data_IF_313734769913
#
_entry.id   IF_313734769913
#
_cell.length_a   1.000
_cell.length_b   1.000
_cell.length_c   1.000
_cell.angle_alpha   90.00
_cell.angle_beta   90.00
_cell.angle_gamma   90.00
#
_symmetry.space_group_name_H-M   'P 1'
#
loop_
_entity.id
_entity.type
_entity.pdbx_description
1 polymer ?
#
# COMPACT_ATOMS: atom_id res chain seq x y z
N UNK A 1 0.06 -2.31 -13.63
CA UNK A 1 1.01 -2.75 -12.56
C UNK A 1 -0.20 -2.19 -11.56
N UNK A 2 -0.22 -2.69 -10.68
CA UNK A 2 -1.04 -2.22 -9.19
C UNK A 2 0.16 -1.20 -8.57
N UNK A 3 -0.13 -0.34 -8.08
CA UNK A 3 0.67 0.73 -7.47
C UNK A 3 0.05 1.39 -6.28
N UNK A 4 0.37 1.53 -5.31
CA UNK A 4 -0.22 2.42 -3.83
C UNK A 4 0.44 3.70 -3.29
N UNK A 5 0.67 4.85 -3.25
CA UNK A 5 1.13 6.05 -2.80
C UNK A 5 1.21 6.44 -1.12
N UNK A 6 2.01 5.90 -0.61
CA UNK A 6 2.06 6.10 0.69
C UNK A 6 2.76 7.48 1.33
N UNK A 7 2.15 7.87 2.16
CA UNK A 7 3.04 9.68 2.35
C UNK A 7 4.22 8.64 3.13
N UNK A 8 5.26 9.63 3.12
CA UNK A 8 6.39 9.36 3.77
C UNK A 8 6.45 9.97 5.21
N UNK A 9 5.50 9.89 5.96
CA UNK A 9 5.40 9.87 7.13
C UNK A 9 6.06 8.80 8.31
N UNK A 10 6.56 8.75 10.03
CA UNK A 10 7.00 7.79 9.88
C UNK A 10 5.94 6.58 10.52
N UNK A 11 4.90 7.23 10.53
CA UNK A 11 3.84 5.76 10.85
C UNK A 11 3.56 5.40 10.02
N UNK A 12 3.96 5.40 8.64
CA UNK A 12 3.94 4.62 7.75
C UNK A 12 4.95 3.41 7.15
N UNK A 13 5.84 3.88 7.77
CA UNK A 13 7.31 2.83 7.63
C UNK A 13 6.74 1.40 7.97
N UNK A 14 5.92 0.89 8.69
CA UNK A 14 5.35 -0.01 8.75
C UNK A 14 5.18 -1.10 7.14
N UNK A 15 3.91 0.05 6.57
CA UNK A 15 3.39 0.07 5.15
C UNK A 15 4.55 -0.14 4.67
N UNK A 16 5.86 0.23 4.23
CA UNK A 16 6.83 0.06 3.13
C UNK A 16 7.48 -1.27 3.57
N UNK A 17 7.65 -1.08 4.91
CA UNK A 17 8.66 -2.45 5.05
C UNK A 17 7.85 -3.73 5.24
N UNK A 18 6.79 -3.92 5.12
CA UNK A 18 5.50 -5.15 5.28
C UNK A 18 5.76 -5.57 3.50
N UNK A 19 5.52 -4.07 2.64
CA UNK A 19 5.68 -4.33 1.43
C UNK A 19 6.86 -4.90 0.64
N UNK A 20 7.57 -4.39 1.24
CA UNK A 20 9.41 -4.50 0.87
C UNK A 20 9.59 -6.19 1.41
N UNK A 21 9.19 -6.88 1.98
CA UNK A 21 9.02 -8.22 2.46
C UNK A 21 7.97 -9.04 2.02
N UNK A 22 6.87 -8.19 1.68
CA UNK A 22 6.46 -9.71 0.14
C UNK A 22 6.98 -9.09 -1.19
N UNK A 23 7.90 -8.97 -1.22
CA UNK A 23 8.35 -8.85 -2.69
C UNK A 23 7.82 -7.87 -3.29
N UNK A 24 7.05 -7.03 -3.15
CA UNK A 24 6.79 -5.67 -4.12
C UNK A 24 7.47 -4.85 -4.36
N UNK A 25 7.67 -3.93 -5.42
CA UNK A 25 8.90 -2.43 -5.60
C UNK A 25 8.58 -1.29 -5.01
N UNK A 26 9.53 -1.54 -4.08
CA UNK A 26 9.31 0.09 -3.00
C UNK A 26 10.29 1.30 -4.12
N UNK A 27 9.94 2.45 -4.15
CA UNK A 27 10.57 3.24 -4.99
C UNK A 27 10.23 4.52 -4.33
N UNK A 28 11.09 5.52 -3.85
CA UNK A 28 10.99 7.01 -3.36
C UNK A 28 11.97 6.54 -2.16
N UNK A 29 11.02 7.74 -1.21
CA UNK A 29 10.85 8.68 -1.03
C UNK A 29 10.90 9.62 -2.61
N UNK A 30 9.44 10.23 -3.24
CA UNK A 30 9.98 11.21 -4.27
C UNK A 30 8.55 12.36 -3.72
N UNK A 31 8.61 13.25 -3.88
CA UNK A 31 7.46 14.52 -3.38
C UNK A 31 6.44 13.89 -2.19
N UNK A 32 7.42 13.80 -1.47
CA UNK A 32 6.60 13.46 -0.15
C UNK A 32 6.07 12.06 0.09
N UNK A 33 6.16 11.18 -0.99
CA UNK A 33 5.60 9.72 -1.21
C UNK A 33 6.53 8.65 -1.82
N UNK A 34 6.15 7.45 -0.58
CA UNK A 34 6.76 6.12 -1.39
C UNK A 34 5.82 5.37 -2.30
N UNK A 35 6.33 4.44 -3.31
CA UNK A 35 5.28 4.23 -4.81
C UNK A 35 5.89 2.96 -4.48
N UNK A 36 4.79 1.91 -4.23
CA UNK A 36 4.58 0.67 -4.11
C UNK A 36 4.16 0.02 -5.09
N UNK A 37 4.67 -0.97 -6.23
CA UNK A 37 4.06 -1.08 -7.07
C UNK A 37 4.22 -3.29 -7.17
N UNK A 38 3.36 -3.90 -7.45
CA UNK A 38 3.58 -5.50 -7.71
C UNK A 38 3.44 -5.70 -9.13
N UNK A 39 3.60 -6.75 -9.49
CA UNK A 39 3.52 -7.38 -10.75
C UNK A 39 1.73 -8.44 -11.32
N UNK A 40 1.58 -8.19 -10.21
CA UNK A 40 0.20 -9.32 -10.36
C UNK A 40 -0.77 -8.26 -9.23
N UNK A 41 -1.82 -9.36 -8.81
CA UNK A 41 -2.50 -8.27 -7.78
C UNK A 41 -1.87 -8.25 -6.87
N UNK A 42 -1.98 -7.05 -5.74
CA UNK A 42 -1.90 -6.67 -4.99
C UNK A 42 -2.79 -6.79 -3.57
N UNK A 43 -1.91 -7.45 -2.58
CA UNK A 43 -2.75 -7.39 -1.27
C UNK A 43 -2.32 -7.29 -0.05
N UNK A 44 -2.67 -6.58 1.01
CA UNK A 44 -2.61 -5.92 1.66
C UNK A 44 -3.42 -6.81 2.78
N UNK A 45 -2.51 -6.72 4.14
CA UNK A 45 -3.07 -7.41 5.06
C UNK A 45 -3.28 -6.25 6.08
N UNK A 46 -3.70 -5.58 6.76
CA UNK A 46 -3.89 -4.33 7.72
C UNK A 46 -3.04 -5.09 8.95
N UNK A 47 -3.27 -6.58 9.84
CA UNK A 47 -2.71 -7.09 11.27
C UNK A 47 -1.27 -7.18 10.34
N UNK A 48 -0.54 -7.73 9.81
CA UNK A 48 0.64 -8.28 9.06
C UNK A 48 1.70 -6.70 9.02
N UNK A 49 0.70 -5.74 8.72
CA UNK A 49 1.27 -4.38 8.73
C UNK A 49 1.63 -3.61 10.27
N UNK A 50 0.70 -4.09 10.97
CA UNK A 50 0.80 -3.60 12.14
C UNK A 50 0.13 -1.89 12.55
N UNK A 51 -0.57 -1.87 11.46
CA UNK A 51 -1.57 -0.43 11.49
C UNK A 51 -2.67 -1.05 12.52
N UNK A 52 -3.25 0.64 13.25
CA UNK A 52 -4.17 0.67 13.67
C UNK A 52 -5.33 1.19 12.76
N UNK A 53 -6.62 0.74 12.75
CA UNK A 53 -7.67 1.43 11.81
C UNK A 53 -7.58 2.45 11.44
N UNK A 54 -7.16 3.19 12.28
CA UNK A 54 -7.07 5.01 11.70
C UNK A 54 -6.35 5.25 10.89
N UNK A 55 -5.09 4.65 10.99
CA UNK A 55 -3.93 4.45 9.95
C UNK A 55 -3.79 3.80 8.74
N UNK A 56 -4.48 2.56 8.60
CA UNK A 56 -4.83 1.47 7.65
C UNK A 56 -5.73 2.53 7.04
N UNK A 57 -6.34 3.16 7.40
CA UNK A 57 -7.92 3.58 6.25
C UNK A 57 -6.85 5.62 5.35
N UNK A 58 -6.32 5.85 6.24
CA UNK A 58 -5.37 7.02 5.60
C UNK A 58 -4.31 6.42 4.92
N UNK A 59 -3.57 5.31 4.78
CA UNK A 59 -2.26 4.83 4.03
C UNK A 59 -2.75 4.82 2.51
N UNK A 60 -3.84 5.13 2.55
CA UNK A 60 -4.30 5.35 0.65
C UNK A 60 -4.50 6.70 0.16
N UNK A 61 -4.27 7.57 1.49
CA UNK A 61 -4.69 9.21 0.89
C UNK A 61 -3.83 9.69 -0.33
N UNK A 62 -2.78 8.71 -0.77
CA UNK A 62 -1.93 9.27 -1.25
C UNK A 62 -2.49 9.03 -3.18
N UNK A 63 -3.56 8.29 -3.19
CA UNK A 63 -3.92 7.53 -4.34
C UNK A 63 -3.95 5.96 -4.52
N UNK A 64 -3.95 5.31 -5.22
CA UNK A 64 -3.65 4.10 -5.90
C UNK A 64 -3.91 4.07 -7.61
N UNK A 65 -3.06 3.41 -8.24
CA UNK A 65 -3.41 3.18 -9.69
C UNK A 65 -3.33 1.45 -9.69
N UNK A 66 -4.71 1.41 -10.21
CA UNK A 66 -5.03 -0.38 -10.55
C UNK A 66 -7.02 -0.33 -10.40
N UNK A 67 -7.49 -1.62 -10.17
CA UNK A 67 -9.17 -1.63 -9.88
C UNK A 67 -8.79 -2.09 -8.65
N UNK A 68 -9.69 -1.55 -8.02
CA UNK A 68 -9.40 -2.10 -5.95
C UNK A 68 -10.75 -2.90 -6.25
N UNK A 69 -10.51 -4.20 -6.27
CA UNK A 69 -11.33 -5.11 -5.55
C UNK A 69 -11.92 -5.20 -4.42
N UNK A 70 -11.11 -4.51 -3.44
CA UNK A 70 -11.89 -4.52 -2.05
C UNK A 70 -10.62 -3.92 -1.51
N UNK A 71 -11.47 -3.19 -0.26
CA UNK A 71 -10.93 -2.59 0.56
C UNK A 71 -11.79 -2.58 1.99
N UNK A 72 -11.29 -2.96 3.30
CA UNK A 72 -12.42 -2.95 4.29
C UNK A 72 -11.45 -3.04 5.35
N UNK A 73 -11.53 -3.35 6.65
CA UNK A 73 -10.90 -3.35 7.55
C UNK A 73 -9.86 -4.15 7.78
N UNK A 74 -9.61 -5.23 7.62
CA UNK A 74 -8.68 -6.53 7.63
C UNK A 74 -7.67 -6.15 6.30
N UNK A 75 -8.20 -6.17 5.04
CA UNK A 75 -7.48 -6.30 3.90
C UNK A 75 -7.72 -5.46 2.83
N UNK A 76 -6.75 -4.91 2.21
CA UNK A 76 -7.24 -4.19 0.67
C UNK A 76 -6.72 -5.42 -0.48
N UNK A 77 -7.52 -5.05 -1.79
CA UNK A 77 -6.98 -6.45 -3.09
C UNK A 77 -7.33 -5.05 -4.28
N UNK A 78 -5.84 -5.09 -4.93
CA UNK A 78 -5.57 -4.38 -5.79
C UNK A 78 -5.36 -4.89 -7.09
N UNK A 79 -6.39 -5.38 -7.70
CA UNK A 79 -5.39 -6.00 -9.58
C UNK A 79 -5.10 -5.00 -10.27
N UNK A 80 -4.70 -5.75 -11.32
CA UNK A 80 -4.21 -4.95 -12.75
C UNK A 80 -5.69 -3.92 -13.27
N UNK A 81 -5.32 -2.56 -13.76
CA UNK A 81 -6.00 -1.95 -14.43
C UNK A 81 -6.63 -2.81 -15.91
N UNK A 82 -7.57 -3.33 -16.45
CA UNK A 82 -8.12 -4.07 -17.51
C UNK A 82 -8.01 -2.87 -18.82
#
# INVERSE_FOLDING_TARGET
MPTIYVANLEEFLPVVEGCRKSGYAVRGPQAGYWSIQSDTTMQLVRKELGLGPALWYTCLAGGIEGHLLAFGRESLTIAEQA
#
